data_IF_121961710829
#
_entry.id   IF_121961710829
#
_cell.length_a   1.000
_cell.length_b   1.000
_cell.length_c   1.000
_cell.angle_alpha   90.00
_cell.angle_beta   90.00
_cell.angle_gamma   90.00
#
_symmetry.space_group_name_H-M   'P 1'
#
loop_
_entity.id
_entity.type
_entity.pdbx_description
1 polymer ?
#
# COMPACT_ATOMS: atom_id res chain seq x y z
N UNK A 1 -17.42 -16.75 -9.24
CA UNK A 1 -16.55 -16.91 -8.27
C UNK A 1 -17.39 -15.44 -7.58
N UNK A 2 -18.07 -15.59 -6.02
CA UNK A 2 -17.85 -14.28 -5.35
C UNK A 2 -16.46 -13.99 -5.02
N UNK A 3 -15.71 -12.92 -5.70
CA UNK A 3 -14.57 -12.29 -5.13
C UNK A 3 -14.88 -11.82 -3.68
N UNK A 4 -14.85 -12.31 -2.52
CA UNK A 4 -15.22 -11.27 -1.71
C UNK A 4 -14.18 -9.72 -2.17
N UNK A 5 -15.26 -8.75 -1.81
CA UNK A 5 -14.39 -7.54 -1.82
C UNK A 5 -13.48 -7.24 -0.65
N UNK A 6 -12.06 -7.83 -0.49
CA UNK A 6 -11.58 -8.03 0.60
C UNK A 6 -10.80 -6.78 0.43
N UNK A 7 -11.17 -5.24 1.85
CA UNK A 7 -10.01 -4.43 1.49
C UNK A 7 -8.59 -4.60 1.89
N UNK A 8 -8.29 -4.27 0.79
CA UNK A 8 -6.51 -3.97 1.17
C UNK A 8 -5.72 -3.05 1.82
N UNK A 9 -6.17 -1.57 1.29
CA UNK A 9 -5.81 -0.78 2.54
C UNK A 9 -6.76 0.10 3.46
N UNK A 10 -6.39 0.82 4.11
CA UNK A 10 -7.20 2.01 4.61
C UNK A 10 -6.65 3.36 4.78
N UNK A 11 -7.05 4.09 4.47
CA UNK A 11 -6.99 5.58 4.98
C UNK A 11 -8.17 6.53 6.26
N UNK A 12 -7.64 6.29 7.23
CA UNK A 12 -8.27 6.16 8.24
C UNK A 12 -9.19 7.69 8.36
N UNK A 13 -9.38 8.24 7.39
CA UNK A 13 -10.34 9.19 7.33
C UNK A 13 -11.40 9.23 6.33
N UNK A 14 -12.38 9.80 6.57
CA UNK A 14 -13.15 10.80 7.62
C UNK A 14 -13.28 9.46 8.92
N UNK A 15 -13.40 9.55 10.06
CA UNK A 15 -13.26 8.47 11.45
C UNK A 15 -15.22 8.81 11.26
N UNK A 16 -15.19 7.60 12.07
CA UNK A 16 -14.57 6.21 12.39
C UNK A 16 -14.95 5.18 11.22
N UNK A 17 -15.20 5.84 10.17
CA UNK A 17 -15.82 4.67 8.88
C UNK A 17 -14.18 5.12 8.27
N UNK A 18 -13.58 5.59 8.31
CA UNK A 18 -11.90 5.40 7.00
C UNK A 18 -12.49 5.56 5.26
N UNK A 19 -11.54 5.38 4.71
CA UNK A 19 -11.99 5.42 2.96
C UNK A 19 -10.88 3.76 2.69
N UNK A 20 -11.73 2.50 2.41
CA UNK A 20 -11.27 1.35 2.33
C UNK A 20 -10.77 1.71 0.74
N UNK A 21 -9.39 1.07 0.52
CA UNK A 21 -9.23 0.29 -0.72
C UNK A 21 -8.67 -0.63 -1.14
N UNK A 22 -9.85 -1.03 -2.45
CA UNK A 22 -10.19 -2.55 -2.91
C UNK A 22 -8.73 -2.63 -3.84
N UNK A 23 -9.17 -3.80 -4.50
CA UNK A 23 -8.74 -4.75 -5.67
C UNK A 23 -8.58 -3.28 -6.84
N UNK A 24 -9.92 -2.91 -7.28
CA UNK A 24 -10.27 -2.62 -8.03
C UNK A 24 -9.64 -0.76 -7.83
N UNK A 25 -9.22 -0.43 -7.29
CA UNK A 25 -8.61 1.00 -6.55
C UNK A 25 -6.94 0.89 -6.99
N UNK A 26 -6.51 -0.05 -5.94
CA UNK A 26 -5.08 -0.68 -6.06
C UNK A 26 -4.28 -1.20 -7.55
N UNK A 27 -5.78 -1.22 -8.74
CA UNK A 27 -5.17 -1.54 -10.18
C UNK A 27 -5.05 -0.11 -10.96
N UNK A 28 -5.11 1.11 -9.95
CA UNK A 28 -4.67 2.37 -10.32
C UNK A 28 -3.44 3.03 -9.96
N UNK A 29 -2.40 3.25 -10.46
CA UNK A 29 -1.38 3.73 -10.23
C UNK A 29 -1.36 5.11 -9.41
N UNK A 30 -2.16 5.65 -10.24
CA UNK A 30 -2.33 7.18 -8.93
C UNK A 30 -3.17 7.13 -7.59
N UNK A 31 -4.12 5.76 -7.70
CA UNK A 31 -4.73 5.14 -6.77
C UNK A 31 -3.30 4.99 -5.44
N UNK A 32 -2.66 4.14 -6.09
CA UNK A 32 -1.63 3.56 -5.31
C UNK A 32 -0.47 4.87 -4.40
N UNK A 33 0.20 5.43 -5.33
CA UNK A 33 0.77 6.87 -4.93
C UNK A 33 -0.32 7.47 -4.13
N UNK A 34 -1.71 8.17 -3.93
CA UNK A 34 -2.46 8.46 -2.67
C UNK A 34 -2.60 7.74 -2.11
N UNK A 35 -2.56 6.45 -1.67
CA UNK A 35 -2.59 5.26 -0.38
C UNK A 35 -0.81 5.88 0.39
N UNK A 36 0.01 6.05 -0.51
CA UNK A 36 1.74 5.83 -0.45
C UNK A 36 1.54 7.18 0.59
N UNK A 37 1.19 8.49 -0.06
CA UNK A 37 0.94 9.79 0.39
C UNK A 37 0.57 9.77 1.77
N UNK A 38 -0.95 9.05 2.14
CA UNK A 38 -1.56 8.90 3.16
C UNK A 38 -0.70 7.92 4.49
N UNK A 39 0.28 6.91 3.71
CA UNK A 39 1.31 6.10 4.60
C UNK A 39 2.53 7.06 5.29
N UNK A 40 2.90 8.02 4.58
CA UNK A 40 3.93 8.78 4.99
C UNK A 40 3.18 9.33 6.07
N UNK A 41 2.31 9.91 6.21
CA UNK A 41 1.94 10.90 7.33
C UNK A 41 1.08 10.12 8.19
N UNK A 42 1.38 8.77 7.80
CA UNK A 42 0.58 7.83 9.53
C UNK A 42 -1.01 7.62 9.55
N UNK A 43 -1.80 8.22 8.49
CA UNK A 43 -2.82 7.95 7.75
C UNK A 43 -3.51 6.71 7.11
N UNK A 44 -2.10 6.21 6.42
CA UNK A 44 -2.69 5.28 5.39
C UNK A 44 -2.15 4.06 6.71
N UNK A 45 -3.09 3.07 6.13
CA UNK A 45 -2.65 1.56 6.47
C UNK A 45 -2.77 0.65 5.10
N UNK A 46 -1.45 -0.05 5.12
CA UNK A 46 -1.52 -1.06 4.23
C UNK A 46 -1.58 -3.13 4.60
N UNK A 47 -2.82 -3.66 4.30
CA UNK A 47 -2.89 -4.76 5.08
C UNK A 47 -1.87 -5.57 4.21
N UNK A 48 -1.59 -7.05 5.26
CA UNK A 48 -0.70 -7.44 4.51
C UNK A 48 -0.97 -8.41 3.20
N UNK A 49 -2.60 -8.54 2.80
CA UNK A 49 -2.90 -9.08 1.71
C UNK A 49 -3.10 -7.60 0.27
N UNK A 50 -2.77 -6.55 1.15
CA UNK A 50 -2.57 -5.27 0.33
C UNK A 50 -1.25 -5.22 -0.51
N UNK A 51 0.00 -5.50 0.38
CA UNK A 51 0.82 -5.56 0.50
C UNK A 51 1.42 -7.06 -0.91
N UNK A 52 0.66 -7.88 -0.79
CA UNK A 52 1.00 -9.45 -1.87
C UNK A 52 0.36 -8.56 -3.08
N UNK A 53 -0.73 -8.15 -2.81
CA UNK A 53 -1.71 -7.48 -4.13
C UNK A 53 -0.39 -6.85 -4.95
N UNK A 54 -0.02 -5.79 -3.94
CA UNK A 54 0.73 -4.76 -4.70
C UNK A 54 1.93 -4.98 -5.65
N UNK A 55 2.52 -6.26 -4.93
CA UNK A 55 3.84 -6.86 -5.06
C UNK A 55 3.61 -7.80 -6.65
N UNK A 56 2.19 -8.33 -6.41
CA UNK A 56 2.00 -9.14 -7.43
C UNK A 56 1.67 -8.72 -8.84
N UNK A 57 1.31 -7.56 -8.74
CA UNK A 57 0.12 -7.02 -9.60
C UNK A 57 1.32 -5.71 -10.43
N UNK A 58 2.25 -5.08 -9.54
CA UNK A 58 3.70 -3.91 -10.21
C UNK A 58 4.79 -4.62 -9.97
N UNK A 59 5.04 -5.39 -9.26
CA UNK A 59 6.73 -6.03 -8.95
C UNK A 59 7.21 -5.06 -8.15
N UNK A 60 8.32 -5.30 -7.53
CA UNK A 60 9.04 -3.74 -6.58
C UNK A 60 9.54 -3.25 -7.39
N UNK A 61 10.23 -2.96 -8.72
CA UNK A 61 10.62 -2.20 -9.42
C UNK A 61 9.52 -1.10 -9.69
N UNK A 62 8.31 -1.45 -10.02
CA UNK A 62 7.45 -0.16 -10.10
C UNK A 62 6.85 0.34 -8.89
N UNK A 63 6.58 -0.31 -7.95
CA UNK A 63 6.55 -0.08 -6.57
C UNK A 63 7.46 1.26 -6.23
N UNK A 64 8.79 1.15 -6.26
CA UNK A 64 10.14 2.25 -6.12
C UNK A 64 9.61 3.19 -6.95
N UNK A 65 9.54 3.25 -8.06
CA UNK A 65 9.08 4.66 -8.81
C UNK A 65 7.86 5.11 -8.74
N UNK A 66 6.79 4.50 -8.06
CA UNK A 66 5.62 5.07 -7.41
C UNK A 66 6.10 5.52 -5.85
N UNK A 67 6.73 4.69 -5.54
CA UNK A 67 7.53 5.30 -3.96
C UNK A 67 8.23 6.43 -4.00
N UNK A 68 9.00 7.04 -5.45
CA UNK A 68 9.75 8.48 -5.53
C UNK A 68 8.88 8.96 -6.02
N UNK A 69 8.03 9.10 -6.52
CA UNK A 69 6.87 10.04 -6.31
C UNK A 69 6.03 10.57 -5.51
N UNK A 70 5.66 9.66 -4.33
CA UNK A 70 4.87 9.84 -3.31
C UNK A 70 5.58 10.58 -2.10
N UNK A 71 7.45 9.86 -1.64
CA UNK A 71 7.77 10.06 -1.17
C UNK A 71 7.66 9.33 0.13
N UNK A 72 7.07 8.31 0.33
CA UNK A 72 7.06 7.96 1.38
C UNK A 72 8.76 6.72 1.89
N UNK A 73 8.94 6.03 1.79
CA UNK A 73 10.62 5.29 1.76
C UNK A 73 11.69 6.49 1.75
N UNK A 74 12.24 7.01 2.54
CA UNK A 74 13.76 7.34 2.48
C UNK A 74 15.12 6.66 1.62
N UNK A 75 14.35 5.57 1.35
CA UNK A 75 15.59 4.60 0.43
C UNK A 75 16.18 5.50 -0.77
N UNK A 76 17.34 5.22 -0.71
CA UNK A 76 18.46 5.81 -1.89
C UNK A 76 18.51 4.79 -2.53
N UNK A 77 18.09 3.35 -2.86
CA UNK A 77 18.18 2.19 -3.35
C UNK A 77 17.04 1.62 -3.44
N UNK A 78 16.89 0.49 -4.94
CA UNK A 78 15.84 -0.51 -4.75
C UNK A 78 16.31 -1.64 -3.62
N UNK A 79 17.06 -2.01 -3.63
CA UNK A 79 17.48 -3.41 -2.35
C UNK A 79 16.93 -2.32 -0.96
N UNK A 80 17.63 -1.30 -0.83
CA UNK A 80 16.79 -0.57 0.85
C UNK A 80 15.20 -0.62 0.92
N UNK A 81 14.54 -0.63 -0.36
CA UNK A 81 12.81 0.03 -0.68
C UNK A 81 12.85 -1.50 -0.24
N UNK A 82 13.25 -2.36 -1.02
CA UNK A 82 13.18 -3.56 -0.98
C UNK A 82 12.44 -4.41 0.47
N UNK A 83 13.70 -3.43 1.20
CA UNK A 83 13.83 -3.88 2.61
C UNK A 83 12.96 -3.43 3.49
N UNK A 84 12.77 -2.13 3.65
CA UNK A 84 11.56 -1.45 4.05
C UNK A 84 10.34 -1.89 3.91
N UNK A 85 9.59 -2.00 2.62
CA UNK A 85 8.46 -3.07 2.31
C UNK A 85 8.29 -4.28 2.95
N UNK A 86 9.63 -5.26 2.96
CA UNK A 86 9.35 -6.07 4.19
C UNK A 86 9.60 -5.83 5.50
N UNK A 87 9.73 -4.86 5.69
CA UNK A 87 9.91 -4.45 7.50
C UNK A 87 7.96 -3.74 7.76
N UNK A 88 7.83 -3.29 6.72
CA UNK A 88 6.13 -2.99 6.70
C UNK A 88 5.51 -4.29 6.48
N UNK A 89 5.62 -5.35 5.83
CA UNK A 89 4.97 -6.24 5.80
C UNK A 89 5.08 -6.90 6.90
N UNK A 90 5.98 -7.39 7.34
CA UNK A 90 6.27 -7.76 9.17
C UNK A 90 5.10 -7.26 10.40
N UNK A 91 4.63 -5.76 10.27
CA UNK A 91 4.35 -5.41 11.28
C UNK A 91 2.77 -5.19 10.74
N UNK A 92 2.27 -5.16 9.29
CA UNK A 92 1.14 -4.72 8.57
C UNK A 92 0.11 -6.03 9.23
N UNK A 93 -1.13 -5.27 9.88
CA UNK A 93 -2.09 -6.60 9.94
C UNK A 93 -2.73 -7.22 8.99
N UNK A 94 -3.15 -8.13 9.12
CA UNK A 94 -3.99 -9.12 8.47
C UNK A 94 -5.17 -9.13 8.33
N UNK A 95 -6.06 -8.74 7.47
CA UNK A 95 -7.51 -8.10 7.22
C UNK A 95 -8.42 -9.46 8.17
N UNK A 96 -9.75 -9.72 8.79
CA UNK A 96 -9.82 -10.76 9.52
C UNK A 96 -11.32 -11.20 8.18
#
# INVERSE_FOLDING_TARGET
MNSKNIELAIYIYPLPKGTSYYKEDLQHKEKVIELFDYCQILEGVIYLEGWNFLIDKYGYEALYEIDKESGWFDSESIEEFIEEIKNEMKISPSNL
#
